data_IF_212841200787
#
_entry.id   IF_212841200787
#
_cell.length_a   1.000
_cell.length_b   1.000
_cell.length_c   1.000
_cell.angle_alpha   90.00
_cell.angle_beta   90.00
_cell.angle_gamma   90.00
#
_symmetry.space_group_name_H-M   'P 1'
#
loop_
_entity.id
_entity.type
_entity.pdbx_description
1 polymer ?
#
# COMPACT_ATOMS: atom_id res chain seq x y z
N UNK A 1 -25.16 -31.64 34.84
CA UNK A 1 -26.14 -32.08 34.27
C UNK A 1 -27.25 -31.63 34.36
N UNK A 2 -28.29 -30.88 33.37
CA UNK A 2 -29.84 -31.58 32.69
C UNK A 2 -29.78 -30.72 30.94
N UNK A 3 -30.27 -31.27 30.42
CA UNK A 3 -30.51 -31.62 28.94
C UNK A 3 -31.81 -30.67 29.07
N UNK A 4 -31.98 -29.36 27.60
CA UNK A 4 -33.54 -29.76 27.44
C UNK A 4 -33.85 -30.18 25.94
N UNK A 5 -34.37 -30.61 25.71
CA UNK A 5 -34.74 -31.22 24.52
C UNK A 5 -36.07 -30.39 23.97
N UNK A 6 -35.41 -30.28 22.65
CA UNK A 6 -36.34 -29.94 21.22
C UNK A 6 -37.50 -30.92 21.19
N UNK A 7 -38.87 -30.53 21.17
CA UNK A 7 -39.34 -30.24 19.13
C UNK A 7 -40.64 -29.49 19.28
N UNK A 8 -41.40 -29.69 18.16
CA UNK A 8 -41.19 -29.25 16.65
C UNK A 8 -42.61 -28.66 16.56
N UNK A 9 -42.75 -27.49 15.25
CA UNK A 9 -44.32 -27.36 14.74
C UNK A 9 -44.10 -27.73 13.01
N UNK A 10 -44.73 -28.36 12.33
CA UNK A 10 -43.96 -28.43 10.84
C UNK A 10 -45.56 -27.70 10.21
N UNK A 11 -46.11 -27.47 8.95
CA UNK A 11 -47.08 -27.87 7.60
C UNK A 11 -47.91 -26.53 7.75
N UNK A 12 -48.13 -26.27 6.48
CA UNK A 12 -48.54 -26.72 5.41
C UNK A 12 -48.82 -25.80 4.30
N UNK A 13 -47.92 -25.88 2.70
CA UNK A 13 -48.37 -27.00 1.75
C UNK A 13 -49.35 -26.06 0.91
N UNK A 14 -49.50 -25.63 -0.66
CA UNK A 14 -50.32 -25.63 -1.55
C UNK A 14 -50.07 -24.40 -2.22
N UNK A 15 -51.03 -24.25 -3.76
CA UNK A 15 -50.70 -25.06 -4.43
C UNK A 15 -50.69 -24.06 -5.57
N UNK A 16 -51.27 -24.79 -6.70
CA UNK A 16 -52.18 -24.19 -8.46
C UNK A 16 -50.63 -22.71 -9.48
N UNK A 17 -50.12 -23.11 -10.55
CA UNK A 17 -50.60 -23.22 -11.61
C UNK A 17 -51.04 -21.98 -12.59
N UNK A 18 -50.14 -21.56 -13.08
CA UNK A 18 -50.49 -21.60 -14.68
C UNK A 18 -51.66 -20.10 -15.29
N UNK A 19 -51.67 -20.29 -16.36
CA UNK A 19 -50.65 -19.22 -17.64
C UNK A 19 -51.68 -18.05 -17.85
N UNK A 20 -50.72 -17.64 -19.29
CA UNK A 20 -51.89 -16.85 -20.51
C UNK A 20 -52.07 -15.09 -20.06
N UNK A 21 -50.89 -14.92 -21.10
CA UNK A 21 -51.67 -13.58 -22.24
C UNK A 21 -50.60 -12.93 -23.30
N UNK A 22 -50.71 -13.91 -24.50
CA UNK A 22 -50.41 -13.21 -25.26
C UNK A 22 -51.44 -11.86 -25.84
N UNK A 23 -50.60 -10.71 -25.65
CA UNK A 23 -52.03 -9.55 -26.43
C UNK A 23 -51.45 -9.07 -27.63
N UNK A 24 -51.91 -9.19 -28.54
CA UNK A 24 -51.92 -8.68 -29.95
C UNK A 24 -52.27 -7.17 -30.22
N UNK A 25 -51.63 -6.44 -30.56
CA UNK A 25 -52.15 -5.14 -31.27
C UNK A 25 -51.02 -4.98 -32.33
N UNK A 26 -51.35 -4.62 -33.43
CA UNK A 26 -52.42 -4.12 -34.74
C UNK A 26 -51.62 -3.05 -35.13
N UNK A 27 -50.39 -2.50 -36.05
CA UNK A 27 -50.90 -2.36 -37.14
C UNK A 27 -51.09 -0.92 -37.44
N UNK A 28 -50.12 0.09 -38.33
CA UNK A 28 -50.06 0.53 -39.46
C UNK A 28 -49.35 1.72 -39.38
N UNK A 29 -48.49 2.72 -39.93
CA UNK A 29 -48.55 2.21 -41.65
C UNK A 29 -47.17 2.71 -42.19
N UNK A 30 -47.36 1.85 -43.51
CA UNK A 30 -46.23 2.47 -44.19
C UNK A 30 -45.69 4.01 -44.71
N UNK A 31 -44.82 4.40 -44.67
CA UNK A 31 -44.28 5.53 -45.42
C UNK A 31 -42.55 5.61 -46.08
N UNK A 32 -42.71 5.03 -47.32
CA UNK A 32 -41.32 5.09 -47.86
C UNK A 32 -40.80 6.49 -47.88
N UNK A 33 -39.52 6.25 -48.15
CA UNK A 33 -38.66 7.24 -48.64
C UNK A 33 -37.11 6.86 -49.22
N UNK A 34 -37.38 5.93 -50.48
CA UNK A 34 -36.27 5.83 -51.14
C UNK A 34 -35.86 6.89 -52.11
N UNK A 35 -34.03 7.60 -51.51
CA UNK A 35 -33.79 8.49 -52.08
C UNK A 35 -32.29 8.92 -51.09
N UNK A 36 -31.38 8.08 -50.92
CA UNK A 36 -29.39 8.36 -51.66
C UNK A 36 -29.22 6.68 -51.43
N UNK A 37 -29.19 6.11 -52.23
CA UNK A 37 -27.73 5.11 -52.52
C UNK A 37 -27.13 6.11 -53.40
N UNK A 38 -25.98 6.22 -52.48
CA UNK A 38 -24.63 6.13 -53.45
C UNK A 38 -24.01 7.43 -53.01
N UNK A 39 -23.03 7.69 -52.09
CA UNK A 39 -21.89 8.06 -51.23
C UNK A 39 -21.50 7.62 -50.23
N UNK A 40 -20.07 7.35 -49.86
CA UNK A 40 -19.46 6.72 -48.32
C UNK A 40 -19.61 5.71 -48.13
N UNK A 41 -19.04 4.53 -49.35
CA UNK A 41 -18.53 3.53 -48.93
C UNK A 41 -17.19 3.32 -48.77
N UNK A 42 -16.87 4.20 -47.62
CA UNK A 42 -15.49 4.09 -47.21
C UNK A 42 -15.49 4.99 -46.34
N UNK A 43 -14.71 4.74 -44.93
CA UNK A 43 -14.60 5.56 -43.78
C UNK A 43 -15.60 4.87 -42.69
N UNK A 44 -15.88 3.43 -42.33
CA UNK A 44 -16.12 3.05 -41.13
C UNK A 44 -15.43 2.03 -41.13
N UNK A 45 -13.97 1.66 -41.32
CA UNK A 45 -13.38 0.24 -39.99
C UNK A 45 -12.31 0.55 -39.88
N UNK A 46 -12.19 1.84 -38.89
CA UNK A 46 -10.93 2.31 -37.86
C UNK A 46 -11.56 3.17 -36.85
N UNK A 47 -12.50 2.30 -36.12
CA UNK A 47 -12.50 3.12 -35.15
C UNK A 47 -12.26 1.78 -34.07
N UNK A 48 -11.85 1.37 -33.94
CA UNK A 48 -11.26 0.32 -32.87
C UNK A 48 -11.09 1.64 -31.72
N UNK A 49 -12.22 1.00 -30.56
CA UNK A 49 -12.22 1.12 -29.50
C UNK A 49 -10.94 1.34 -28.53
N UNK A 50 -9.75 2.61 -28.92
CA UNK A 50 -9.24 2.66 -27.95
C UNK A 50 -9.53 2.76 -26.50
N UNK A 51 -9.84 1.52 -26.07
CA UNK A 51 -10.13 1.35 -24.75
C UNK A 51 -9.42 1.44 -24.40
N UNK A 52 -8.59 2.56 -23.64
CA UNK A 52 -7.61 3.06 -22.67
C UNK A 52 -8.27 2.18 -21.50
N UNK A 53 -7.26 0.97 -21.55
CA UNK A 53 -7.68 0.16 -20.31
C UNK A 53 -6.75 0.73 -18.97
N UNK A 54 -7.14 1.96 -18.45
CA UNK A 54 -6.60 3.10 -17.87
C UNK A 54 -6.59 1.54 -16.30
N UNK A 55 -5.69 1.19 -15.77
CA UNK A 55 -5.25 0.47 -15.05
C UNK A 55 -5.91 1.18 -13.72
N UNK A 56 -6.45 1.42 -13.18
CA UNK A 56 -6.75 2.81 -11.97
C UNK A 56 -5.83 1.90 -10.55
N UNK A 57 -4.66 2.23 -10.49
CA UNK A 57 -3.78 1.81 -9.54
C UNK A 57 -4.96 2.36 -8.25
N UNK A 58 -5.42 1.24 -7.17
CA UNK A 58 -5.24 1.69 -6.26
C UNK A 58 -5.20 2.22 -5.22
N UNK A 59 -5.34 3.59 -4.49
CA UNK A 59 -4.43 4.51 -3.65
C UNK A 59 -4.07 3.57 -2.20
N UNK A 60 -3.06 3.64 -1.50
CA UNK A 60 -2.62 2.73 -0.80
C UNK A 60 -2.73 3.28 0.56
N UNK A 61 -2.61 4.85 0.36
CA UNK A 61 -3.12 5.80 1.63
C UNK A 61 -3.09 7.30 1.19
N UNK A 62 -3.80 7.91 1.99
CA UNK A 62 -4.11 9.37 2.08
C UNK A 62 -3.33 10.30 2.86
N UNK A 63 -2.80 11.32 2.55
CA UNK A 63 -1.94 12.44 3.35
C UNK A 63 -3.16 13.24 4.06
N UNK A 64 -2.92 13.17 5.59
CA UNK A 64 -3.55 13.65 6.37
C UNK A 64 -2.94 15.12 6.93
N UNK A 65 -2.10 15.60 7.41
CA UNK A 65 -0.97 16.95 7.52
C UNK A 65 0.17 16.49 6.86
N UNK A 66 0.85 18.10 6.95
CA UNK A 66 1.86 18.31 5.99
C UNK A 66 2.32 19.49 6.39
N UNK A 67 3.62 19.68 6.92
CA UNK A 67 4.62 20.72 7.26
C UNK A 67 5.25 21.38 6.64
N UNK A 68 5.98 21.96 6.63
CA UNK A 68 6.96 22.47 5.53
C UNK A 68 7.16 21.89 3.72
N UNK A 69 8.20 21.44 3.27
CA UNK A 69 8.26 21.24 2.16
C UNK A 69 8.80 19.87 1.52
N UNK A 70 7.52 19.11 1.30
CA UNK A 70 7.56 17.78 0.96
C UNK A 70 6.97 17.51 -0.18
N UNK A 71 8.14 16.83 -1.28
CA UNK A 71 7.60 15.95 -2.18
C UNK A 71 7.57 14.76 -2.43
N UNK A 72 6.63 14.45 -3.19
CA UNK A 72 6.36 13.03 -3.16
C UNK A 72 6.73 12.65 -4.94
N UNK A 73 7.31 11.74 -5.25
CA UNK A 73 7.50 11.08 -6.62
C UNK A 73 6.01 10.15 -7.29
N UNK A 74 5.43 10.52 -8.55
CA UNK A 74 4.39 9.84 -8.48
C UNK A 74 4.31 9.72 -9.91
N UNK A 75 4.14 8.48 -10.50
CA UNK A 75 4.68 8.00 -12.28
C UNK A 75 6.22 8.94 -12.87
N UNK A 76 6.93 8.31 -11.92
CA UNK A 76 8.34 9.20 -12.69
C UNK A 76 8.62 10.97 -12.52
N UNK A 77 7.38 11.75 -11.79
CA UNK A 77 7.52 13.09 -11.46
C UNK A 77 7.76 13.30 -10.23
N UNK A 78 8.10 14.10 -10.12
CA UNK A 78 8.83 14.84 -8.33
C UNK A 78 7.63 16.22 -8.37
N UNK A 79 6.37 15.74 -7.70
CA UNK A 79 5.23 16.64 -6.97
C UNK A 79 5.61 17.47 -5.65
N UNK A 80 4.91 18.59 -5.27
CA UNK A 80 4.57 18.97 -4.10
C UNK A 80 3.60 18.00 -3.28
N UNK A 81 3.57 17.58 -1.93
CA UNK A 81 2.59 16.83 -1.17
C UNK A 81 1.60 17.94 -1.01
N UNK A 82 0.73 17.06 -1.13
CA UNK A 82 -0.89 18.56 -1.03
C UNK A 82 -1.63 17.52 0.41
N UNK A 83 -2.41 18.22 1.29
CA UNK A 83 -2.91 17.72 2.01
C UNK A 83 -4.42 16.76 1.31
N UNK A 84 -5.11 15.49 2.39
CA UNK A 84 -5.75 14.71 1.40
C UNK A 84 -5.64 14.01 -0.21
N UNK A 85 -4.38 14.44 -0.09
CA UNK A 85 -4.01 13.59 -1.83
C UNK A 85 -3.96 11.98 -1.56
N UNK A 86 -4.28 10.96 -2.54
CA UNK A 86 -4.26 9.51 -2.60
C UNK A 86 -1.97 9.74 -2.65
N UNK A 87 -1.98 8.84 -1.92
CA UNK A 87 -0.55 7.96 -2.49
C UNK A 87 -0.40 6.80 -2.66
N UNK A 88 0.19 5.99 -3.71
CA UNK A 88 0.37 4.90 -4.51
C UNK A 88 1.49 4.03 -3.90
N UNK A 89 1.54 3.06 -4.46
CA UNK A 89 2.44 1.97 -4.51
C UNK A 89 3.34 2.81 -4.90
N UNK A 90 5.14 2.19 -4.89
CA UNK A 90 5.86 2.56 -5.03
C UNK A 90 6.34 4.21 -5.24
N UNK A 91 5.46 5.22 -4.55
CA UNK A 91 5.83 6.41 -4.24
C UNK A 91 6.87 6.94 -3.66
N UNK A 92 7.54 7.56 -3.73
CA UNK A 92 8.52 7.84 -3.00
C UNK A 92 8.42 9.51 -2.14
N UNK A 93 8.39 9.30 -1.14
CA UNK A 93 8.24 10.59 0.08
C UNK A 93 9.82 11.03 0.31
N UNK A 94 10.05 12.67 0.05
CA UNK A 94 10.72 13.11 0.72
C UNK A 94 10.29 14.56 1.32
N UNK A 95 10.58 14.58 2.81
CA UNK A 95 10.72 15.71 3.30
C UNK A 95 12.19 16.67 4.02
N UNK A 96 12.10 17.92 3.64
CA UNK A 96 12.89 18.71 3.87
C UNK A 96 13.23 19.29 5.11
N UNK A 97 14.11 20.31 5.36
CA UNK A 97 14.40 20.75 7.07
C UNK A 97 13.48 21.48 7.31
N UNK A 98 13.00 20.95 8.70
CA UNK A 98 11.57 21.55 9.32
C UNK A 98 10.45 21.05 8.45
N UNK A 99 10.34 19.95 8.12
CA UNK A 99 9.17 19.69 7.34
C UNK A 99 8.58 18.11 7.65
N UNK A 100 7.69 17.50 7.49
CA UNK A 100 7.07 16.56 7.87
C UNK A 100 5.44 16.12 7.06
N UNK A 101 5.24 15.05 6.94
CA UNK A 101 4.23 14.22 6.78
C UNK A 101 3.18 13.87 7.10
N UNK A 102 2.24 13.29 7.26
CA UNK A 102 1.60 12.26 7.99
C UNK A 102 0.05 11.34 6.92
N UNK A 103 0.84 10.55 6.94
CA UNK A 103 0.02 9.22 5.76
C UNK A 103 -0.72 8.44 6.38
N UNK A 104 -1.77 8.37 6.28
CA UNK A 104 -2.31 6.95 6.51
C UNK A 104 -3.35 6.35 5.98
N UNK A 105 -2.56 5.15 5.58
CA UNK A 105 -2.35 3.97 4.90
C UNK A 105 -4.24 3.35 5.39
N UNK A 106 -4.44 2.03 4.03
CA UNK A 106 -5.74 1.27 4.45
C UNK A 106 -5.77 0.17 5.17
N UNK A 107 -5.07 -0.20 6.42
CA UNK A 107 -4.90 -0.86 6.98
C UNK A 107 -5.18 -0.18 9.02
N UNK A 108 -5.39 1.17 8.75
CA UNK A 108 -5.41 2.21 9.58
C UNK A 108 -3.74 2.40 10.26
N UNK A 109 -2.83 1.96 9.43
CA UNK A 109 -1.77 2.73 10.01
C UNK A 109 -1.48 3.94 9.37
N UNK A 110 -0.86 4.43 10.57
CA UNK A 110 -0.71 6.18 10.44
C UNK A 110 1.17 5.91 10.80
N UNK A 111 1.49 6.92 9.81
CA UNK A 111 3.16 6.93 9.09
C UNK A 111 3.62 8.47 9.51
N UNK A 112 4.34 8.68 10.40
CA UNK A 112 4.50 10.13 10.24
C UNK A 112 6.46 10.37 9.75
N UNK A 113 6.49 11.29 8.46
CA UNK A 113 7.81 11.06 8.10
C UNK A 113 8.05 12.72 8.59
N UNK A 114 9.25 12.24 9.24
CA UNK A 114 9.73 13.63 9.94
C UNK A 114 10.53 14.48 8.97
N UNK A 115 11.44 15.09 9.30
CA UNK A 115 12.44 16.58 8.59
C UNK A 115 13.41 15.46 7.78
N UNK A 116 14.26 15.79 6.76
CA UNK A 116 15.29 15.37 6.17
C UNK A 116 15.16 13.49 5.63
N UNK A 117 13.89 13.19 5.48
CA UNK A 117 13.51 11.79 5.52
C UNK A 117 13.14 11.92 3.71
N UNK A 118 13.92 10.49 3.88
CA UNK A 118 13.83 10.36 2.24
C UNK A 118 13.07 8.52 2.63
N UNK A 119 11.85 8.13 2.03
CA UNK A 119 11.37 6.71 1.92
C UNK A 119 10.78 6.17 0.98
N UNK A 120 10.58 5.51 0.54
CA UNK A 120 9.66 4.74 -0.49
C UNK A 120 8.64 3.41 -0.34
N UNK A 121 7.37 4.06 -0.11
CA UNK A 121 6.21 2.92 -0.12
C UNK A 121 6.01 1.99 -1.00
N UNK A 122 6.09 0.89 -0.36
CA UNK A 122 5.91 -0.68 -1.23
C UNK A 122 4.92 -1.18 -0.27
N UNK A 123 4.35 -1.89 -1.23
CA UNK A 123 2.89 -3.03 -0.66
C UNK A 123 3.21 -4.40 -1.15
N UNK A 124 3.24 -4.95 -1.12
CA UNK A 124 3.38 -6.47 -1.82
C UNK A 124 2.32 -7.73 -1.09
N UNK A 125 1.41 -8.01 -1.89
CA UNK A 125 0.57 -8.60 -1.39
C UNK A 125 -0.26 -8.91 0.23
N UNK A 126 -0.73 -7.51 0.65
CA UNK A 126 -1.10 -6.87 1.67
C UNK A 126 -0.18 -6.62 2.75
N UNK A 127 1.11 -6.81 2.33
CA UNK A 127 2.26 -6.02 3.60
C UNK A 127 2.60 -4.82 3.16
N UNK A 128 2.56 -3.87 3.75
CA UNK A 128 3.49 -2.52 3.46
C UNK A 128 4.48 -2.42 3.83
N UNK A 129 4.86 -2.06 3.33
CA UNK A 129 6.88 -1.68 3.77
C UNK A 129 7.01 -0.13 3.57
N UNK A 130 7.67 0.61 4.58
CA UNK A 130 8.19 1.65 3.96
C UNK A 130 9.64 1.59 4.44
N UNK A 131 10.07 1.58 3.18
CA UNK A 131 11.80 1.51 2.69
C UNK A 131 12.33 2.83 3.32
N UNK A 132 13.19 2.92 4.43
CA UNK A 132 13.47 4.18 4.54
C UNK A 132 14.99 4.06 4.20
N UNK A 133 15.19 5.22 3.19
CA UNK A 133 16.82 5.27 3.45
C UNK A 133 17.62 6.30 4.24
N UNK A 134 16.78 6.86 4.39
CA UNK A 134 17.37 8.34 5.37
C UNK A 134 16.71 8.99 6.08
N UNK A 135 16.86 9.78 7.27
CA UNK A 135 15.66 10.25 7.84
C UNK A 135 15.26 9.18 9.20
N UNK A 136 14.10 9.77 9.89
CA UNK A 136 13.19 9.41 10.57
C UNK A 136 11.80 9.17 10.13
N UNK A 137 11.04 8.19 10.90
CA UNK A 137 9.90 7.37 10.67
C UNK A 137 9.06 7.37 11.75
N UNK A 138 7.98 7.28 12.09
CA UNK A 138 7.46 7.22 13.62
C UNK A 138 5.81 7.06 13.04
N UNK A 139 5.68 6.02 13.77
CA UNK A 139 4.80 5.15 13.07
C UNK A 139 3.53 4.60 14.48
N UNK A 140 2.55 4.70 14.62
CA UNK A 140 1.29 3.89 15.03
C UNK A 140 0.30 3.32 14.00
N UNK A 141 1.04 1.99 14.72
CA UNK A 141 0.47 0.24 13.56
C UNK A 141 -0.35 -0.15 14.43
N UNK A 142 -1.97 -0.36 13.54
CA UNK A 142 -3.12 -1.27 14.72
C UNK A 142 -2.71 -2.53 14.66
N UNK A 143 -3.49 -3.49 15.56
CA UNK A 143 -3.35 -4.69 15.45
C UNK A 143 -3.63 -5.27 14.72
N UNK A 144 -3.48 -5.98 13.47
CA UNK A 144 -3.97 -6.90 12.62
C UNK A 144 -3.53 -8.45 12.52
N UNK A 145 -4.74 -9.36 12.03
CA UNK A 145 -4.03 -10.73 11.50
C UNK A 145 -3.48 -10.65 10.50
N UNK A 146 -3.93 -10.22 9.80
CA UNK A 146 -3.77 -10.36 7.86
C UNK A 146 -2.67 -9.35 7.81
N UNK A 147 -2.99 -8.05 7.95
CA UNK A 147 -2.12 -6.87 7.68
C UNK A 147 -0.64 -7.32 8.19
N UNK A 148 0.63 -6.90 7.43
CA UNK A 148 1.79 -6.82 8.16
C UNK A 148 2.53 -5.59 7.80
N UNK A 149 2.96 -5.01 8.93
CA UNK A 149 4.07 -3.65 8.43
C UNK A 149 5.26 -4.06 8.86
N UNK A 150 5.91 -3.46 7.83
CA UNK A 150 7.76 -3.92 7.69
C UNK A 150 8.10 -2.18 7.61
N UNK A 151 9.33 -1.99 7.81
CA UNK A 151 10.16 -0.63 7.99
C UNK A 151 11.32 -1.03 7.25
N UNK A 152 11.55 -1.06 6.26
CA UNK A 152 13.32 -1.50 6.40
C UNK A 152 14.35 -0.28 5.82
N UNK A 153 15.55 -0.21 5.98
CA UNK A 153 16.65 0.20 6.06
C UNK A 153 18.01 -0.77 5.31
N UNK A 154 18.59 0.04 4.52
CA UNK A 154 19.90 -0.38 4.10
C UNK A 154 20.69 -1.45 5.03
N UNK A 155 20.49 -1.42 6.47
CA UNK A 155 21.21 -1.95 8.00
C UNK A 155 20.31 -3.09 8.40
N UNK A 156 19.18 -2.92 7.98
CA UNK A 156 18.14 -3.62 8.71
C UNK A 156 16.39 -3.94 8.34
N UNK A 157 16.24 -4.62 8.54
CA UNK A 157 14.19 -4.98 8.77
C UNK A 157 13.61 -4.71 10.42
N UNK A 158 12.88 -4.36 10.10
CA UNK A 158 11.92 -3.95 11.46
C UNK A 158 10.30 -4.74 11.32
N UNK A 159 10.39 -5.97 11.44
CA UNK A 159 8.71 -6.43 11.41
C UNK A 159 8.02 -6.15 12.57
N UNK A 160 6.93 -5.58 12.48
CA UNK A 160 5.42 -4.69 13.39
C UNK A 160 4.32 -5.13 13.12
N UNK A 161 4.05 -5.62 14.37
CA UNK A 161 2.29 -6.02 14.66
C UNK A 161 1.62 -5.25 15.28
N UNK A 162 0.81 -4.08 15.52
CA UNK A 162 0.07 -3.44 16.30
C UNK A 162 1.25 -2.89 17.43
N UNK A 163 2.06 -1.73 17.27
CA UNK A 163 2.97 -1.05 17.77
C UNK A 163 3.02 0.70 17.60
N UNK A 164 3.39 1.03 18.83
CA UNK A 164 3.78 2.64 18.24
C UNK A 164 5.51 2.76 18.50
N UNK A 165 6.08 3.12 17.52
CA UNK A 165 7.40 3.41 17.48
C UNK A 165 8.39 4.25 16.54
N UNK A 166 9.35 4.55 16.75
CA UNK A 166 10.21 5.44 16.02
C UNK A 166 11.40 4.31 15.43
N UNK A 167 11.21 4.42 13.98
CA UNK A 167 12.72 4.58 13.17
C UNK A 167 13.20 5.67 12.85
N UNK A 168 14.54 5.18 12.98
CA UNK A 168 15.68 6.48 12.62
C UNK A 168 16.92 5.89 11.73
N UNK A 169 17.54 6.44 10.51
CA UNK A 169 18.37 5.80 9.99
C UNK A 169 19.15 6.54 9.05
N UNK A 170 20.72 6.90 9.31
CA UNK A 170 21.37 8.42 9.07
C UNK A 170 22.72 7.76 8.14
N UNK A 171 22.44 5.95 7.32
CA UNK A 171 23.42 6.05 6.38
C UNK A 171 24.38 4.84 7.30
N UNK A 172 24.73 5.50 8.57
CA UNK A 172 25.98 4.50 9.48
C UNK A 172 24.91 3.56 10.52
N UNK A 173 23.38 3.93 10.99
CA UNK A 173 23.07 3.20 12.06
C UNK A 173 21.87 3.47 11.59
N UNK A 174 21.32 2.26 12.13
CA UNK A 174 19.41 2.10 12.38
C UNK A 174 19.43 2.13 13.31
N UNK A 175 18.68 3.23 13.77
CA UNK A 175 17.43 2.70 15.63
C UNK A 175 16.27 2.28 15.23
N UNK A 176 15.59 1.17 16.43
CA UNK A 176 14.11 1.19 16.54
C UNK A 176 14.10 1.36 17.99
N UNK A 177 13.25 2.35 18.20
CA UNK A 177 13.11 2.56 19.60
C UNK A 177 10.90 2.34 19.67
N UNK A 178 10.76 1.76 20.86
CA UNK A 178 9.45 1.10 20.82
C UNK A 178 8.67 1.87 21.78
N UNK A 179 7.41 2.61 21.87
CA UNK A 179 6.75 3.32 22.66
C UNK A 179 5.81 2.65 23.82
N UNK A 180 5.12 1.73 22.56
CA UNK A 180 4.18 0.86 22.93
C UNK A 180 4.18 -0.48 22.18
N UNK A 181 3.84 -1.94 22.75
CA UNK A 181 3.82 -3.14 21.84
C UNK A 181 5.12 -3.71 21.51
N UNK A 182 5.33 -4.24 20.71
CA UNK A 182 6.89 -4.36 20.40
C UNK A 182 6.83 -5.00 18.61
N UNK A 183 8.45 -5.05 18.53
CA UNK A 183 8.99 -4.76 17.10
C UNK A 183 10.25 -6.26 17.04
N UNK A 184 10.07 -6.79 16.21
CA UNK A 184 11.12 -7.69 15.59
C UNK A 184 12.43 -6.88 14.63
N UNK A 185 13.46 -6.89 15.20
CA UNK A 185 14.34 -6.11 14.73
C UNK A 185 15.20 -7.62 14.31
N UNK A 186 16.03 -7.40 12.10
CA UNK A 186 16.80 -8.17 12.03
C UNK A 186 17.99 -6.96 11.43
N UNK A 187 19.12 -7.86 11.36
CA UNK A 187 19.93 -7.16 10.70
C UNK A 187 20.51 -7.69 9.10
N UNK A 188 20.70 -6.32 7.92
CA UNK A 188 20.76 -7.25 6.67
C UNK A 188 22.49 -7.28 7.00
N UNK A 189 23.33 -8.44 7.07
CA UNK A 189 24.68 -8.78 7.39
C UNK A 189 24.75 -10.36 6.57
N UNK A 190 26.05 -10.82 6.88
CA UNK A 190 26.08 -11.73 6.32
C UNK A 190 25.85 -13.24 7.11
N UNK A 191 25.37 -12.69 8.94
CA UNK A 191 24.51 -13.47 9.50
C UNK A 191 23.26 -12.45 9.95
N UNK A 192 22.22 -12.63 9.16
CA UNK A 192 21.16 -12.16 10.14
C UNK A 192 20.77 -12.61 11.54
N UNK A 193 21.18 -11.53 12.58
CA UNK A 193 20.44 -11.63 13.59
C UNK A 193 19.18 -11.40 14.20
N UNK A 194 18.03 -11.77 14.45
CA UNK A 194 16.63 -11.25 14.97
C UNK A 194 16.78 -11.02 16.84
N UNK A 195 16.25 -10.04 16.90
CA UNK A 195 15.98 -9.39 18.20
C UNK A 195 14.72 -9.08 18.36
N UNK A 196 14.11 -9.02 19.33
CA UNK A 196 12.52 -8.82 19.69
C UNK A 196 12.98 -7.08 20.54
N UNK A 197 12.07 -6.51 20.29
CA UNK A 197 12.04 -5.21 20.84
C UNK A 197 11.06 -4.61 22.05
N UNK A 198 10.97 -4.42 23.04
CA UNK A 198 10.00 -4.22 23.81
C UNK A 198 9.44 -2.73 23.91
N UNK A 199 8.32 -2.79 24.22
CA UNK A 199 8.37 -1.00 25.15
C UNK A 199 9.26 -0.39 25.86
N UNK A 200 9.36 0.90 25.90
CA UNK A 200 10.41 1.77 26.65
C UNK A 200 12.21 1.17 26.34
N UNK A 201 12.26 0.29 25.08
CA UNK A 201 13.65 -0.38 24.91
C UNK A 201 13.58 0.89 23.12
N UNK A 202 15.13 0.51 23.16
CA UNK A 202 15.38 0.63 21.91
C UNK A 202 16.51 -0.19 21.42
N UNK A 203 17.23 -0.56 20.05
CA UNK A 203 18.00 -1.03 19.44
C UNK A 203 18.93 -0.47 18.39
N UNK A 204 20.08 -0.69 18.33
CA UNK A 204 20.52 -0.13 17.32
C UNK A 204 21.60 -1.06 16.32
N UNK A 205 21.89 -0.78 14.85
CA UNK A 205 22.02 -2.11 14.02
C UNK A 205 23.17 -1.02 13.54
N UNK A 206 24.25 -1.03 13.20
CA UNK A 206 25.36 -0.35 12.72
C UNK A 206 25.80 -1.18 11.61
N UNK A 207 26.54 -0.08 10.66
CA UNK A 207 27.01 -0.63 8.89
C UNK A 207 28.21 -1.49 10.08
N UNK A 208 28.11 -2.54 9.40
CA UNK A 208 29.60 -3.58 9.51
C UNK A 208 30.69 -2.65 8.70
N UNK A 209 31.84 -2.38 9.77
CA UNK A 209 32.86 -1.99 9.56
C UNK A 209 33.28 -3.03 8.60
N UNK A 210 33.68 -2.92 7.25
CA UNK A 210 34.57 -4.31 6.64
C UNK A 210 35.86 -4.06 6.51
N UNK A 211 36.55 -4.40 7.43
CA UNK A 211 38.15 -4.43 7.40
C UNK A 211 38.25 -4.82 5.86
N UNK A 212 38.47 -4.71 5.08
CA UNK A 212 39.59 -4.52 3.76
C UNK A 212 40.79 -5.11 4.14
N UNK A 213 40.99 -6.25 4.71
CA UNK A 213 42.22 -6.33 4.71
C UNK A 213 43.52 -6.24 4.05
N UNK A 214 44.21 -5.17 4.35
CA UNK A 214 45.29 -4.46 4.01
C UNK A 214 46.44 -5.86 4.06
N UNK A 215 46.00 -6.98 3.94
CA UNK A 215 47.88 -7.65 4.03
C UNK A 215 47.44 -8.99 2.20
N UNK A 216 47.96 -7.54 1.40
CA UNK A 216 48.48 -8.29 0.19
C UNK A 216 49.29 -6.99 -0.77
N UNK A 217 50.11 -6.98 -0.01
CA UNK A 217 51.61 -6.25 -0.65
C UNK A 217 52.70 -6.60 0.53
N UNK A 218 53.52 -7.68 0.03
CA UNK A 218 54.49 -8.49 0.85
C UNK A 218 55.30 -9.48 0.53
N UNK A 219 54.87 -9.72 -0.68
CA UNK A 219 56.29 -10.53 -1.22
C UNK A 219 56.29 -10.56 -2.98
N UNK A 220 57.47 -10.23 -3.73
CA UNK A 220 58.41 -10.29 -4.20
C UNK A 220 59.27 -9.35 -4.41
N UNK A 221 60.62 -10.11 -3.96
CA UNK A 221 62.10 -10.53 -4.45
C UNK A 221 62.37 -9.28 -5.41
#
# INVERSE_FOLDING_TARGET
>A
MRRCRKPPEKRLSGSAAAPICLYSLRREDKMTYKFFTGFCAAIFAASAPFCFLQAFEEPSGTILDIGGKVTILREDKWDDAEKFAPVYEKSFVKTDDAAFAEIMFDDETAVRFEENTEAEILSTGGALEVSLKSGRVTSSVVPSEEAVFFVSSPLAIIGVRGTEFTVTHNGKETAAAVYKGKVEVENRGKSPKRIKVASGNQSFVYEAFSRRSLWAWGRNM
#
